data_IF_000958096432
#
_entry.id   IF_000958096432
#
_cell.length_a   1.000
_cell.length_b   1.000
_cell.length_c   1.000
_cell.angle_alpha   90.00
_cell.angle_beta   90.00
_cell.angle_gamma   90.00
#
_symmetry.space_group_name_H-M   'P 1'
#
loop_
_entity.id
_entity.type
_entity.pdbx_description
1 polymer ?
#
# COMPACT_ATOMS: atom_id res chain seq x y z
N UNK A 1 13.58 57.79 -7.75
CA UNK A 1 12.37 58.10 -8.24
C UNK A 1 11.14 57.10 -7.80
N UNK A 2 9.92 57.68 -7.02
CA UNK A 2 9.51 57.26 -5.85
C UNK A 2 8.13 56.53 -6.12
N UNK A 3 7.78 56.14 -4.82
CA UNK A 3 6.83 55.28 -4.61
C UNK A 3 5.70 55.81 -4.60
N UNK A 4 4.48 54.78 -5.40
CA UNK A 4 3.64 54.61 -5.85
C UNK A 4 2.42 54.56 -4.24
N UNK A 5 1.74 55.42 -3.92
CA UNK A 5 0.42 55.73 -2.84
C UNK A 5 0.22 54.35 -2.59
N UNK A 6 -0.23 53.60 -1.80
CA UNK A 6 -1.16 53.01 -1.01
C UNK A 6 -2.23 53.75 -0.35
N UNK A 7 -2.98 53.79 -0.98
CA UNK A 7 -4.68 54.77 -0.65
C UNK A 7 -5.16 53.68 0.06
N UNK A 8 -5.55 54.58 1.52
CA UNK A 8 -5.78 53.77 2.68
C UNK A 8 -7.59 53.39 2.79
N UNK A 9 -8.34 52.73 1.91
CA UNK A 9 -9.53 52.34 2.46
C UNK A 9 -9.54 50.99 3.13
N UNK A 10 -9.93 51.62 4.41
CA UNK A 10 -10.16 50.63 5.93
C UNK A 10 -11.49 50.23 5.44
N UNK A 11 -12.17 49.09 4.89
CA UNK A 11 -13.63 48.66 4.84
C UNK A 11 -12.73 47.45 5.61
N UNK A 12 -12.65 47.93 7.24
CA UNK A 12 -13.12 46.76 7.68
C UNK A 12 -14.07 45.66 7.96
N UNK A 13 -13.39 44.63 7.38
CA UNK A 13 -14.36 43.49 7.42
C UNK A 13 -14.21 43.23 9.18
N UNK A 14 -15.25 42.72 9.86
CA UNK A 14 -15.22 42.41 11.77
C UNK A 14 -14.65 40.79 11.07
N UNK A 15 -13.48 40.58 12.05
CA UNK A 15 -12.66 39.53 11.52
C UNK A 15 -13.53 39.05 13.18
N UNK A 16 -14.67 38.70 13.73
CA UNK A 16 -15.39 38.42 14.78
C UNK A 16 -15.52 36.37 14.28
N UNK A 17 -14.27 35.55 14.04
CA UNK A 17 -14.11 34.51 14.52
C UNK A 17 -13.21 34.24 15.20
N UNK A 18 -13.97 33.82 16.83
CA UNK A 18 -12.99 33.42 17.53
C UNK A 18 -11.85 31.71 16.90
N UNK A 19 -10.52 32.37 17.60
CA UNK A 19 -9.75 31.10 17.02
C UNK A 19 -10.28 30.07 17.77
N UNK A 20 -10.84 29.29 17.56
CA UNK A 20 -11.33 27.88 18.00
C UNK A 20 -11.07 27.71 19.91
N UNK A 21 -11.37 29.05 20.45
CA UNK A 21 -11.25 28.52 21.64
C UNK A 21 -12.41 28.97 22.54
N UNK A 22 -13.11 27.80 22.21
CA UNK A 22 -14.63 27.35 23.43
C UNK A 22 -13.90 27.94 24.73
N UNK A 23 -14.10 28.68 26.04
CA UNK A 23 -13.95 28.76 26.98
C UNK A 23 -15.04 28.11 27.69
N UNK A 24 -14.31 27.32 28.18
CA UNK A 24 -15.15 25.61 29.15
C UNK A 24 -15.10 24.55 28.71
N UNK A 25 -14.11 23.97 27.29
CA UNK A 25 -14.00 23.18 26.87
C UNK A 25 -13.00 21.91 27.68
N UNK A 26 -13.14 21.45 28.86
CA UNK A 26 -12.24 20.59 29.30
C UNK A 26 -12.02 19.86 28.53
N UNK A 27 -10.75 18.81 28.82
CA UNK A 27 -10.56 17.53 28.10
C UNK A 27 -10.81 16.14 28.72
N UNK A 28 -11.45 16.42 29.60
CA UNK A 28 -12.41 15.33 30.07
C UNK A 28 -13.27 14.64 29.57
N UNK A 29 -13.36 13.09 29.72
CA UNK A 29 -14.64 12.49 28.92
C UNK A 29 -14.08 12.12 27.50
N UNK A 30 -13.20 12.02 27.11
CA UNK A 30 -12.79 11.90 25.49
C UNK A 30 -13.16 9.76 25.84
N UNK A 31 -13.05 9.11 26.78
CA UNK A 31 -13.21 7.90 26.70
C UNK A 31 -14.24 7.81 26.74
N UNK A 32 -15.48 8.30 27.34
CA UNK A 32 -16.34 8.40 27.36
C UNK A 32 -17.22 9.01 26.00
N UNK A 33 -16.68 9.92 25.07
CA UNK A 33 -17.72 10.21 24.13
C UNK A 33 -17.11 9.62 23.29
N UNK A 34 -15.59 8.77 22.87
CA UNK A 34 -15.15 7.52 22.09
C UNK A 34 -15.74 6.66 21.93
N UNK A 35 -16.66 6.34 23.34
CA UNK A 35 -17.23 4.54 23.70
C UNK A 35 -18.55 4.80 22.89
N UNK A 36 -19.53 5.71 23.67
CA UNK A 36 -21.45 6.74 22.96
C UNK A 36 -20.44 6.83 21.62
N UNK A 37 -19.46 7.26 20.71
CA UNK A 37 -19.64 7.17 19.37
C UNK A 37 -19.87 5.91 18.79
N UNK A 38 -18.70 5.08 19.00
CA UNK A 38 -18.17 3.36 18.52
C UNK A 38 -19.72 2.73 18.56
N UNK A 39 -19.97 2.86 19.90
CA UNK A 39 -21.71 2.30 20.02
C UNK A 39 -22.34 2.63 19.04
N UNK A 40 -22.75 3.86 19.09
CA UNK A 40 -23.33 4.92 17.75
C UNK A 40 -23.49 4.04 15.93
N UNK A 41 -21.81 4.02 15.95
CA UNK A 41 -21.31 3.99 14.51
C UNK A 41 -21.27 2.58 14.56
N UNK A 42 -21.09 1.77 15.38
CA UNK A 42 -21.25 0.60 15.18
C UNK A 42 -23.29 -0.32 14.96
N UNK A 43 -23.98 0.70 15.62
CA UNK A 43 -25.29 0.36 15.25
C UNK A 43 -25.48 0.48 13.70
N UNK A 44 -24.57 1.31 12.72
CA UNK A 44 -24.86 1.78 11.54
C UNK A 44 -23.89 0.78 10.24
N UNK A 45 -22.94 0.41 11.11
CA UNK A 45 -21.65 -0.28 10.18
C UNK A 45 -21.95 -1.99 10.20
N UNK A 46 -22.47 -2.43 11.18
CA UNK A 46 -22.86 -4.04 11.53
C UNK A 46 -24.12 -4.45 10.27
N UNK A 47 -25.00 -3.76 10.49
CA UNK A 47 -26.22 -3.60 9.48
C UNK A 47 -26.17 -3.67 8.18
N UNK A 48 -25.04 -2.62 8.24
CA UNK A 48 -24.42 -2.52 6.39
C UNK A 48 -23.38 -3.87 5.92
N UNK A 49 -22.66 -4.69 6.98
CA UNK A 49 -21.78 -5.50 6.12
C UNK A 49 -23.34 -6.98 6.30
N UNK A 50 -23.49 -7.22 7.08
CA UNK A 50 -24.97 -8.16 7.31
C UNK A 50 -25.62 -8.06 6.17
N UNK A 51 -26.17 -6.85 5.55
CA UNK A 51 -26.97 -7.09 4.55
C UNK A 51 -26.36 -7.92 3.21
N UNK A 52 -24.55 -7.63 3.33
CA UNK A 52 -24.08 -8.18 2.20
C UNK A 52 -24.02 -10.04 2.29
N UNK A 53 -24.08 -10.82 3.43
CA UNK A 53 -24.24 -12.23 4.02
C UNK A 53 -25.47 -12.24 3.44
N UNK A 54 -27.01 -12.05 4.02
CA UNK A 54 -27.85 -11.96 3.77
C UNK A 54 -28.51 -11.91 2.35
N UNK A 55 -27.65 -11.07 1.54
CA UNK A 55 -27.60 -11.08 -0.03
C UNK A 55 -27.05 -12.21 -0.78
N UNK A 56 -25.64 -13.26 0.39
CA UNK A 56 -24.63 -13.66 -0.79
C UNK A 56 -25.36 -15.19 -1.08
N UNK A 57 -26.32 -15.53 -0.20
CA UNK A 57 -27.45 -16.76 -0.72
C UNK A 57 -27.91 -16.84 -1.34
N UNK A 58 -28.77 -15.21 -2.28
CA UNK A 58 -29.70 -15.28 -3.41
C UNK A 58 -28.99 -14.52 -4.31
N UNK A 59 -28.04 -14.41 -4.46
CA UNK A 59 -27.08 -13.42 -5.87
C UNK A 59 -27.24 -14.34 -6.70
N UNK A 60 -26.68 -15.33 -7.11
CA UNK A 60 -26.71 -16.55 -7.97
C UNK A 60 -28.20 -16.36 -8.49
N UNK A 61 -29.38 -16.35 -8.15
CA UNK A 61 -30.71 -16.14 -8.80
C UNK A 61 -30.86 -14.96 -9.08
N UNK A 62 -29.66 -13.66 -9.54
CA UNK A 62 -30.14 -12.22 -9.97
C UNK A 62 -31.11 -11.70 -9.77
N UNK A 63 -32.06 -12.24 -8.88
CA UNK A 63 -32.84 -11.17 -8.13
C UNK A 63 -32.58 -10.34 -6.62
N UNK A 64 -32.80 -8.93 -7.53
CA UNK A 64 -32.76 -7.76 -5.63
C UNK A 64 -33.68 -8.47 -4.89
N UNK A 65 -33.08 -8.09 -3.70
CA UNK A 65 -33.76 -8.46 -2.47
C UNK A 65 -35.02 -7.05 -2.16
N UNK A 66 -35.80 -7.12 -1.71
CA UNK A 66 -37.03 -6.25 -1.13
C UNK A 66 -36.93 -5.52 0.15
N UNK A 67 -37.06 -4.35 0.54
CA UNK A 67 -36.68 -3.98 1.38
C UNK A 67 -38.74 -4.18 2.37
N UNK A 68 -38.68 -3.91 3.44
CA UNK A 68 -39.49 -3.70 3.89
C UNK A 68 -41.01 -3.13 3.32
N UNK A 69 -40.73 -2.35 2.76
CA UNK A 69 -41.70 -1.76 1.36
C UNK A 69 -42.24 -2.47 0.04
N UNK A 70 -41.18 -3.78 0.04
CA UNK A 70 -41.49 -4.57 -0.83
C UNK A 70 -40.47 -3.92 -2.19
N UNK A 71 -40.03 -2.42 -2.15
CA UNK A 71 -39.16 -2.24 -3.05
C UNK A 71 -37.67 -2.84 -3.84
N UNK A 72 -37.29 -3.18 -4.61
CA UNK A 72 -36.19 -3.80 -4.87
C UNK A 72 -35.38 -3.05 -4.43
N UNK A 73 -34.16 -3.46 -3.85
CA UNK A 73 -32.72 -2.51 -3.56
C UNK A 73 -31.58 -3.30 -4.26
N UNK A 74 -29.89 -3.03 -4.65
CA UNK A 74 -29.03 -3.53 -4.63
C UNK A 74 -28.11 -3.29 -3.27
N UNK A 75 -27.93 -3.99 -2.62
CA UNK A 75 -26.81 -3.94 -1.52
C UNK A 75 -25.55 -3.62 -2.19
N UNK A 76 -24.93 -4.10 -3.48
CA UNK A 76 -23.70 -3.46 -3.87
C UNK A 76 -23.75 -1.87 -4.07
N UNK A 77 -24.46 -1.18 -4.60
CA UNK A 77 -24.58 -0.08 -4.95
C UNK A 77 -25.96 1.23 -5.03
N UNK A 78 -26.68 1.42 -3.95
CA UNK A 78 -27.74 1.95 -4.52
C UNK A 78 -27.31 2.66 -5.03
N UNK A 79 -28.48 2.58 -6.60
CA UNK A 79 -28.79 3.93 -7.43
C UNK A 79 -27.55 4.42 -7.81
N UNK A 80 -26.69 3.90 -9.06
CA UNK A 80 -25.53 4.26 -9.49
C UNK A 80 -25.88 5.79 -10.36
N UNK A 81 -25.52 7.09 -9.40
CA UNK A 81 -25.98 8.18 -9.64
C UNK A 81 -24.69 9.00 -10.15
N UNK A 82 -24.92 9.85 -11.78
CA UNK A 82 -24.21 10.27 -11.67
C UNK A 82 -22.84 11.28 -11.01
N UNK A 83 -22.15 11.70 -11.55
CA UNK A 83 -21.31 12.68 -10.26
C UNK A 83 -22.11 13.86 -9.58
N UNK A 84 -22.83 14.49 -10.46
CA UNK A 84 -23.36 15.46 -10.86
C UNK A 84 -24.55 15.58 -9.70
N UNK A 85 -25.41 14.79 -10.43
CA UNK A 85 -26.42 13.88 -9.05
C UNK A 85 -26.25 13.48 -8.20
N UNK A 86 -24.85 12.92 -7.40
CA UNK A 86 -24.67 12.32 -6.42
C UNK A 86 -24.34 13.50 -5.49
N UNK A 87 -23.35 14.43 -5.78
CA UNK A 87 -23.19 15.87 -5.40
C UNK A 87 -24.65 16.52 -4.88
N UNK A 88 -25.21 16.88 -5.91
CA UNK A 88 -26.85 17.54 -5.28
C UNK A 88 -27.73 16.62 -4.17
N UNK A 89 -27.34 15.32 -4.49
CA UNK A 89 -28.15 14.52 -3.14
C UNK A 89 -27.53 14.26 -2.42
N UNK A 90 -26.17 14.47 -2.22
CA UNK A 90 -25.09 14.21 -0.93
C UNK A 90 -25.55 15.79 -0.20
N UNK A 91 -25.29 16.60 -0.64
CA UNK A 91 -25.40 18.11 -0.27
C UNK A 91 -24.38 18.29 0.62
N UNK A 92 -23.13 17.91 0.27
CA UNK A 92 -22.30 17.46 1.23
C UNK A 92 -21.37 18.72 1.62
N UNK A 93 -21.54 19.56 2.43
CA UNK A 93 -21.20 20.86 2.62
C UNK A 93 -20.14 20.67 3.96
N UNK A 94 -18.71 21.44 4.25
CA UNK A 94 -18.29 21.69 6.13
C UNK A 94 -19.48 22.95 6.02
N UNK A 95 -19.66 22.70 7.69
CA UNK A 95 -20.15 23.77 7.79
C UNK A 95 -19.26 25.22 8.25
N UNK A 96 -19.98 26.08 8.37
CA UNK A 96 -19.18 27.76 8.35
C UNK A 96 -18.57 27.79 9.62
N UNK A 97 -19.85 27.28 10.64
CA UNK A 97 -19.49 27.80 12.00
C UNK A 97 -19.39 26.58 12.87
N UNK A 98 -20.49 26.13 13.73
CA UNK A 98 -20.27 25.03 14.69
C UNK A 98 -20.45 24.29 13.97
N UNK A 99 -19.96 22.90 14.48
CA UNK A 99 -19.61 21.12 13.93
C UNK A 99 -21.12 21.13 14.19
N UNK A 100 -21.81 19.92 13.38
CA UNK A 100 -23.02 19.47 13.69
C UNK A 100 -23.26 18.21 14.91
N UNK A 101 -22.33 18.30 15.43
CA UNK A 101 -21.77 17.63 16.31
C UNK A 101 -22.16 15.49 16.26
N UNK A 102 -22.81 14.76 17.30
CA UNK A 102 -23.27 13.40 17.08
C UNK A 102 -24.37 13.29 15.56
N UNK A 103 -25.00 14.10 15.62
CA UNK A 103 -26.14 13.98 14.77
C UNK A 103 -26.06 13.85 13.59
N UNK A 104 -25.18 14.96 13.36
CA UNK A 104 -24.45 14.77 11.75
C UNK A 104 -23.21 14.33 11.16
N UNK A 105 -23.07 13.82 12.55
CA UNK A 105 -21.60 12.93 12.14
C UNK A 105 -21.98 11.36 11.69
N UNK A 106 -23.41 11.15 12.49
CA UNK A 106 -23.94 9.81 12.04
C UNK A 106 -25.04 9.92 10.88
N UNK A 107 -25.36 11.51 10.46
CA UNK A 107 -26.24 11.42 9.14
C UNK A 107 -24.89 11.28 7.85
N UNK A 108 -24.26 11.55 7.92
CA UNK A 108 -23.05 11.87 7.16
C UNK A 108 -22.33 10.26 6.83
N UNK A 109 -22.08 9.33 7.94
CA UNK A 109 -21.83 8.63 7.96
C UNK A 109 -22.44 7.37 7.38
N UNK A 110 -24.42 7.64 7.86
CA UNK A 110 -25.07 7.12 7.23
C UNK A 110 -25.41 7.67 5.67
N UNK A 111 -25.33 8.40 4.77
CA UNK A 111 -25.18 8.88 3.75
C UNK A 111 -23.88 8.43 2.78
N UNK A 112 -23.14 8.40 3.72
CA UNK A 112 -21.75 7.71 2.95
C UNK A 112 -22.05 5.91 2.80
N UNK A 113 -22.37 4.99 3.60
CA UNK A 113 -22.42 4.09 3.52
C UNK A 113 -23.81 4.03 2.66
N UNK A 114 -24.71 4.48 2.09
CA UNK A 114 -25.60 4.67 1.65
C UNK A 114 -24.94 4.82 -0.27
N UNK A 115 -24.48 5.83 -0.15
CA UNK A 115 -23.92 5.72 -1.52
C UNK A 115 -22.78 5.27 -2.17
N UNK A 116 -21.80 4.64 -0.57
CA UNK A 116 -20.92 4.02 -1.37
C UNK A 116 -20.75 2.34 -1.81
N UNK A 117 -20.04 2.12 -2.53
CA UNK A 117 -20.04 0.40 -3.34
C UNK A 117 -19.80 -0.17 -1.82
N UNK A 118 -20.42 -1.22 -1.67
CA UNK A 118 -20.73 -2.10 -0.56
C UNK A 118 -19.80 -3.66 -1.09
N UNK A 119 -18.41 -3.37 -0.80
CA UNK A 119 -17.28 -4.57 -1.23
C UNK A 119 -17.50 -5.55 -0.34
N UNK A 120 -17.90 -5.35 0.75
CA UNK A 120 -18.26 -6.55 1.63
C UNK A 120 -19.36 -7.91 0.52
N UNK A 121 -19.95 -7.40 -0.36
CA UNK A 121 -21.27 -8.24 -0.98
C UNK A 121 -20.47 -8.56 -1.99
N UNK A 122 -20.82 -9.97 -2.33
CA UNK A 122 -19.62 -11.33 -2.93
C UNK A 122 -20.27 -11.13 -4.89
N UNK A 123 -20.98 -9.83 -5.21
CA UNK A 123 -20.88 -9.51 -6.53
C UNK A 123 -19.87 -8.71 -6.81
N UNK A 124 -19.17 -8.10 -5.96
CA UNK A 124 -17.99 -7.19 -6.10
C UNK A 124 -16.63 -7.68 -6.83
N UNK A 125 -17.11 -7.69 -8.36
CA UNK A 125 -15.51 -8.11 -8.94
C UNK A 125 -15.19 -6.99 -9.83
N UNK A 126 -15.11 -5.69 -9.53
CA UNK A 126 -14.74 -4.87 -10.54
C UNK A 126 -13.32 -4.79 -10.18
N UNK A 127 -12.41 -4.71 -9.25
CA UNK A 127 -10.94 -4.30 -8.75
C UNK A 127 -11.18 -5.58 -8.35
N UNK A 128 -9.02 -5.54 -8.24
CA UNK A 128 -8.31 -6.80 -7.49
C UNK A 128 -8.15 -6.72 -6.08
N UNK A 129 -9.53 -6.03 -5.12
CA UNK A 129 -9.57 -5.52 -4.02
C UNK A 129 -11.07 -6.39 -3.68
N UNK A 130 -10.68 -7.05 -2.41
CA UNK A 130 -12.71 -7.73 -2.10
C UNK A 130 -12.56 -6.98 -0.80
N UNK A 131 -13.86 -6.79 -0.41
CA UNK A 131 -14.35 -6.27 1.07
C UNK A 131 -12.50 -6.94 1.75
N UNK A 132 -12.64 -5.82 3.04
CA UNK A 132 -11.91 -6.04 3.93
C UNK A 132 -12.49 -7.67 4.94
N UNK A 133 -11.44 -7.62 6.12
CA UNK A 133 -12.18 -8.96 6.93
C UNK A 133 -12.59 -8.08 8.40
N UNK A 134 -13.14 -8.65 9.45
CA UNK A 134 -13.32 -8.42 10.72
C UNK A 134 -12.31 -7.76 11.29
N UNK A 135 -11.02 -8.78 11.27
CA UNK A 135 -9.68 -8.17 12.13
C UNK A 135 -9.28 -6.96 11.21
N UNK A 136 -9.12 -7.42 10.05
CA UNK A 136 -9.09 -5.92 9.73
C UNK A 136 -9.81 -4.49 10.08
N UNK A 137 -10.56 -4.75 10.20
CA UNK A 137 -11.53 -3.18 10.54
C UNK A 137 -11.01 -2.71 12.10
N UNK A 138 -10.71 -4.17 13.11
CA UNK A 138 -10.34 -3.73 14.54
C UNK A 138 -9.12 -3.17 14.20
N UNK A 139 -8.17 -4.11 13.49
CA UNK A 139 -7.01 -3.28 13.25
C UNK A 139 -6.94 -2.01 12.70
N UNK A 140 -7.54 -1.39 11.97
CA UNK A 140 -7.89 0.37 12.21
C UNK A 140 -7.69 0.73 12.90
N UNK A 141 -9.04 0.36 13.89
CA UNK A 141 -9.59 1.26 14.67
C UNK A 141 -8.70 1.29 15.93
N UNK A 142 -7.64 0.25 16.42
CA UNK A 142 -6.33 0.22 16.97
C UNK A 142 -5.27 1.14 16.26
N UNK A 143 -5.15 1.03 14.87
CA UNK A 143 -3.82 2.18 14.14
C UNK A 143 -4.76 3.29 14.49
N UNK A 144 -5.98 3.90 14.55
CA UNK A 144 -6.65 5.11 14.15
C UNK A 144 -6.09 5.72 16.13
N UNK A 145 -5.96 5.14 17.10
CA UNK A 145 -6.14 5.48 18.37
C UNK A 145 -4.88 5.66 18.87
N UNK A 146 -3.49 4.62 18.35
CA UNK A 146 -2.73 4.90 18.43
C UNK A 146 -1.92 5.99 17.74
N UNK A 147 -2.36 6.17 16.27
CA UNK A 147 -1.84 7.21 15.54
C UNK A 147 -0.61 8.38 15.37
N UNK A 148 0.47 7.04 15.53
CA UNK A 148 1.87 7.36 15.45
C UNK A 148 2.34 6.67 14.53
N UNK A 149 3.41 7.13 14.20
CA UNK A 149 4.49 6.90 12.84
C UNK A 149 5.77 6.13 13.05
N UNK A 150 6.25 5.12 12.39
CA UNK A 150 6.74 4.06 11.89
C UNK A 150 8.47 4.16 11.70
N UNK A 151 8.92 5.79 11.23
CA UNK A 151 10.35 6.04 11.36
C UNK A 151 11.17 6.24 12.21
N UNK A 152 11.02 5.80 13.56
CA UNK A 152 11.80 5.59 14.49
C UNK A 152 11.27 4.58 16.32
N UNK A 153 11.79 4.13 16.47
CA UNK A 153 11.66 2.97 17.06
C UNK A 153 10.80 3.48 18.40
N UNK A 154 11.53 4.60 19.10
CA UNK A 154 11.19 5.03 20.49
C UNK A 154 9.99 5.92 20.38
N UNK A 155 9.22 6.45 19.02
CA UNK A 155 7.98 6.94 19.55
C UNK A 155 6.91 5.61 18.88
N UNK A 156 7.01 4.11 18.38
CA UNK A 156 6.52 3.31 17.49
C UNK A 156 7.09 2.03 18.30
N UNK A 157 7.17 1.68 19.21
CA UNK A 157 8.29 0.22 19.79
C UNK A 157 7.25 -1.21 19.46
N UNK A 158 5.88 -1.12 19.37
CA UNK A 158 5.52 -2.17 19.68
C UNK A 158 5.18 -2.37 17.76
N UNK A 159 4.50 -1.30 17.28
CA UNK A 159 4.41 -1.25 15.87
C UNK A 159 5.69 -1.60 15.31
N UNK A 160 6.71 -0.81 15.20
CA UNK A 160 8.56 -1.63 14.82
C UNK A 160 8.33 -2.80 15.07
N UNK A 161 8.47 -3.72 16.41
CA UNK A 161 8.71 -5.34 16.14
C UNK A 161 7.57 -5.85 15.19
N UNK A 162 6.31 -5.51 15.36
CA UNK A 162 5.29 -5.82 14.08
C UNK A 162 5.71 -5.97 13.21
N UNK A 163 5.54 -4.67 11.94
CA UNK A 163 6.21 -4.82 11.16
C UNK A 163 7.74 -5.60 10.88
N UNK A 164 8.52 -5.61 11.50
CA UNK A 164 9.67 -6.08 11.29
C UNK A 164 9.68 -7.65 10.85
N UNK A 165 9.18 -8.20 11.83
CA UNK A 165 8.66 -9.61 12.68
C UNK A 165 7.27 -10.00 11.53
N UNK A 166 6.31 -9.26 10.50
CA UNK A 166 5.85 -9.55 9.59
C UNK A 166 6.40 -9.30 8.19
N UNK A 167 7.18 -8.15 8.45
CA UNK A 167 8.20 -8.55 6.50
C UNK A 167 8.95 -9.78 6.46
N UNK A 168 9.63 -10.15 8.32
CA UNK A 168 10.87 -11.27 8.08
C UNK A 168 9.93 -12.22 7.65
N UNK A 169 8.67 -12.64 8.04
CA UNK A 169 7.34 -14.03 8.14
C UNK A 169 7.04 -13.91 6.08
N UNK A 170 6.86 -12.51 5.74
CA UNK A 170 6.38 -12.23 4.37
C UNK A 170 7.52 -12.47 3.55
N UNK A 171 8.91 -12.51 3.81
CA UNK A 171 9.99 -12.45 3.24
C UNK A 171 10.34 -14.44 3.12
N UNK A 172 10.00 -14.93 4.25
CA UNK A 172 10.50 -16.33 3.89
C UNK A 172 9.25 -17.23 3.23
N UNK A 173 8.22 -16.63 2.77
CA UNK A 173 7.20 -17.40 2.16
C UNK A 173 8.27 -16.93 0.44
N UNK A 174 8.41 -16.17 0.32
CA UNK A 174 9.02 -16.31 -1.11
C UNK A 174 10.53 -16.86 -0.91
N UNK A 175 11.39 -17.37 -0.17
CA UNK A 175 12.36 -18.18 -0.30
C UNK A 175 13.73 -17.19 0.39
N UNK A 176 13.17 -16.08 0.40
CA UNK A 176 14.30 -15.26 1.32
C UNK A 176 14.80 -15.70 2.62
N UNK A 177 15.79 -16.20 3.13
CA UNK A 177 16.10 -16.74 4.37
C UNK A 177 17.24 -16.22 5.16
N UNK A 178 17.91 -15.31 3.79
CA UNK A 178 19.25 -14.21 4.73
C UNK A 178 19.04 -13.83 5.80
N UNK A 179 20.49 -13.64 6.63
CA UNK A 179 19.93 -12.79 8.25
C UNK A 179 19.06 -11.75 8.29
N UNK A 180 19.05 -11.05 7.15
CA UNK A 180 18.55 -9.79 7.35
C UNK A 180 18.00 -9.26 6.04
N UNK A 181 16.46 -11.02 5.64
CA UNK A 181 15.73 -11.02 5.30
C UNK A 181 14.87 -10.15 5.58
N UNK A 182 13.94 -9.42 5.29
CA UNK A 182 12.90 -8.87 5.47
C UNK A 182 12.15 -7.95 4.13
N UNK A 183 11.49 -6.54 5.23
CA UNK A 183 10.75 -5.50 3.82
C UNK A 183 10.23 -4.59 5.03
N UNK A 184 9.79 -3.59 4.53
CA UNK A 184 9.70 -2.54 4.74
C UNK A 184 8.15 -2.27 3.80
N UNK A 185 7.29 -1.46 4.50
CA UNK A 185 5.72 -0.91 4.16
C UNK A 185 5.68 0.13 3.64
N UNK A 186 5.37 0.19 1.91
CA UNK A 186 4.80 1.17 1.55
C UNK A 186 3.55 1.62 1.05
N UNK A 187 3.16 2.77 0.75
CA UNK A 187 2.07 3.49 0.39
C UNK A 187 1.11 2.81 -1.00
N UNK A 188 1.26 1.34 -1.05
CA UNK A 188 0.66 0.51 -2.06
C UNK A 188 1.37 0.18 -3.35
N UNK A 189 1.09 -0.62 -3.79
CA UNK A 189 2.56 -1.60 -4.77
C UNK A 189 3.14 -0.36 -5.88
N UNK A 190 2.11 0.58 -6.06
CA UNK A 190 2.79 1.37 -7.32
C UNK A 190 4.52 2.04 -6.47
N UNK A 191 4.08 2.63 -5.02
CA UNK A 191 5.11 2.64 -4.45
C UNK A 191 6.49 2.03 -4.06
N UNK A 192 5.89 0.46 -3.59
CA UNK A 192 6.98 -0.26 -3.99
C UNK A 192 7.58 -0.58 -5.12
N UNK A 193 7.17 -0.05 -6.01
CA UNK A 193 7.54 -0.84 -7.57
C UNK A 193 8.69 0.64 -7.57
N UNK A 194 8.22 1.43 -7.58
CA UNK A 194 9.00 2.93 -7.32
C UNK A 194 10.22 2.61 -6.71
N UNK A 195 10.07 2.32 -5.03
CA UNK A 195 11.39 2.25 -4.15
C UNK A 195 11.87 0.84 -4.90
N UNK A 196 11.50 0.16 -5.16
CA UNK A 196 12.42 -0.63 -5.77
C UNK A 196 13.33 -0.36 -7.05
N UNK A 197 13.19 0.35 -7.48
CA UNK A 197 14.11 1.13 -8.70
C UNK A 197 14.55 2.24 -8.27
N UNK A 198 14.20 2.74 -7.44
CA UNK A 198 15.35 3.68 -6.84
C UNK A 198 16.31 2.98 -6.02
N UNK A 199 16.27 2.18 -5.05
CA UNK A 199 17.04 1.31 -4.55
C UNK A 199 17.88 0.54 -5.45
N UNK A 200 17.57 -0.33 -6.53
CA UNK A 200 18.30 -0.88 -7.68
C UNK A 200 19.36 0.08 -8.21
N UNK A 201 18.82 1.54 -8.47
CA UNK A 201 19.79 2.90 -8.82
C UNK A 201 20.81 2.56 -7.55
N UNK A 202 20.64 3.23 -6.99
CA UNK A 202 21.47 3.81 -6.00
C UNK A 202 22.46 2.44 -5.47
N UNK A 203 21.99 1.07 -5.42
CA UNK A 203 22.74 -0.02 -5.37
C UNK A 203 23.34 -0.39 -5.80
N UNK A 204 23.56 -0.64 -7.36
CA UNK A 204 24.33 -0.60 -8.57
C UNK A 204 25.05 0.17 -8.89
N UNK A 205 24.91 1.43 -8.88
CA UNK A 205 25.36 3.08 -9.52
C UNK A 205 24.99 4.17 -8.13
N UNK A 206 25.89 3.50 -6.86
CA UNK A 206 25.62 4.54 -5.69
C UNK A 206 25.99 5.95 -5.65
N UNK A 207 27.16 6.41 -7.04
CA UNK A 207 27.43 7.51 -6.99
C UNK A 207 25.85 8.76 -7.78
N UNK A 208 25.18 7.76 -8.02
CA UNK A 208 23.70 8.94 -8.44
C UNK A 208 23.23 8.99 -7.62
N UNK A 209 23.41 8.69 -6.22
CA UNK A 209 22.67 9.51 -4.91
C UNK A 209 23.32 11.43 -4.47
N UNK A 210 24.46 11.37 -5.17
CA UNK A 210 25.05 12.16 -4.91
C UNK A 210 25.03 13.27 -6.32
N UNK A 211 25.10 12.78 -6.93
CA UNK A 211 25.61 13.74 -8.96
C UNK A 211 24.56 13.19 -9.36
N UNK A 212 23.53 12.83 -9.19
CA UNK A 212 22.14 12.90 -10.36
C UNK A 212 22.85 11.45 -11.26
N UNK A 213 21.91 11.42 -12.05
CA UNK A 213 21.85 10.34 -13.45
C UNK A 213 23.11 10.45 -14.22
N UNK A 214 23.78 11.63 -14.38
CA UNK A 214 24.60 12.48 -15.14
C UNK A 214 25.52 11.32 -15.73
N UNK A 215 25.98 10.82 -16.83
CA UNK A 215 26.97 9.82 -17.29
C UNK A 215 26.06 8.94 -17.85
N UNK A 216 25.47 8.47 -17.38
CA UNK A 216 24.39 7.17 -17.33
C UNK A 216 23.26 7.45 -18.54
N UNK A 217 22.34 6.39 -19.06
CA UNK A 217 21.25 6.17 -19.86
C UNK A 217 20.82 5.10 -19.44
N UNK A 218 20.14 5.27 -18.20
CA UNK A 218 19.13 4.17 -17.83
C UNK A 218 18.04 3.06 -18.97
N UNK A 219 18.22 2.39 -18.67
CA UNK A 219 17.15 1.27 -19.04
C UNK A 219 16.69 0.60 -18.40
N UNK A 220 15.41 0.13 -18.35
CA UNK A 220 14.63 -1.09 -17.60
C UNK A 220 13.80 -1.55 -18.47
N UNK A 221 13.41 -2.85 -18.29
CA UNK A 221 12.65 -3.56 -19.07
C UNK A 221 11.81 -4.69 -17.84
N UNK A 222 10.72 -4.48 -18.79
CA UNK A 222 9.51 -5.27 -17.88
C UNK A 222 8.23 -5.59 -19.38
N UNK A 223 7.64 -6.43 -18.51
CA UNK A 223 6.47 -6.96 -19.86
C UNK A 223 5.34 -6.29 -20.18
N UNK A 224 5.16 -6.09 -21.79
CA UNK A 224 4.18 -5.27 -22.19
C UNK A 224 2.82 -5.63 -21.11
N UNK A 225 2.52 -6.24 -21.03
CA UNK A 225 1.22 -6.85 -20.02
C UNK A 225 1.85 -6.38 -18.58
N UNK A 226 2.57 -6.03 -18.36
CA UNK A 226 2.69 -5.28 -16.60
C UNK A 226 2.24 -4.27 -16.45
N UNK A 227 2.04 -3.69 -15.22
CA UNK A 227 1.48 -3.18 -14.56
C UNK A 227 2.23 -1.69 -14.78
N UNK A 228 1.34 -0.17 -15.28
CA UNK A 228 1.72 0.56 -15.44
C UNK A 228 2.51 1.73 -14.77
N UNK A 229 2.71 0.96 -12.83
CA UNK A 229 3.66 1.62 -12.51
C UNK A 229 5.24 1.79 -12.63
N UNK A 230 5.45 0.70 -13.45
CA UNK A 230 6.88 0.81 -13.87
C UNK A 230 7.35 1.75 -14.65
N UNK A 231 6.70 1.96 -15.88
CA UNK A 231 6.80 3.29 -16.95
C UNK A 231 6.36 4.34 -15.84
N UNK A 232 5.34 4.50 -14.71
CA UNK A 232 5.38 5.83 -14.51
C UNK A 232 6.76 6.14 -12.64
N UNK A 233 7.14 4.57 -12.77
CA UNK A 233 8.23 5.21 -11.60
C UNK A 233 9.84 5.45 -12.99
N UNK A 234 9.99 4.91 -13.52
CA UNK A 234 10.82 5.48 -14.70
C UNK A 234 10.54 6.97 -14.71
N UNK A 235 9.33 7.46 -15.08
CA UNK A 235 9.26 8.82 -15.20
C UNK A 235 9.59 9.74 -14.16
N UNK A 236 8.96 9.14 -12.84
CA UNK A 236 9.15 9.85 -11.49
C UNK A 236 10.88 9.81 -11.00
N UNK A 237 11.83 8.99 -11.76
CA UNK A 237 13.11 8.89 -10.96
C UNK A 237 13.96 10.08 -12.19
N UNK A 238 13.43 10.19 -13.22
CA UNK A 238 14.10 11.62 -14.37
C UNK A 238 14.34 10.74 -15.55
N UNK A 239 14.05 9.43 -15.72
CA UNK A 239 14.66 8.55 -16.69
C UNK A 239 14.02 8.37 -17.78
N UNK A 240 12.99 9.08 -17.90
CA UNK A 240 11.58 9.59 -18.98
C UNK A 240 11.13 7.49 -19.67
N UNK A 241 9.89 7.92 -20.02
CA UNK A 241 9.15 6.76 -20.40
C UNK A 241 9.14 6.14 -21.41
N UNK A 242 10.36 6.43 -21.92
CA UNK A 242 11.15 5.79 -23.18
C UNK A 242 12.38 4.76 -22.78
N UNK A 243 12.62 4.95 -21.63
CA UNK A 243 13.73 4.67 -20.91
C UNK A 243 13.18 2.90 -20.43
N UNK A 244 11.36 2.93 -20.25
CA UNK A 244 10.68 1.38 -19.76
C UNK A 244 10.52 0.91 -21.35
N UNK A 245 11.25 -0.15 -21.31
CA UNK A 245 11.83 -1.09 -22.50
C UNK A 245 10.17 -1.83 -22.08
N UNK A 246 9.23 -2.26 -22.71
CA UNK A 246 7.94 -3.35 -22.98
C UNK A 246 8.84 -4.54 -23.75
N UNK A 247 8.76 -5.69 -23.00
CA UNK A 247 8.92 -6.58 -23.63
C UNK A 247 8.12 -7.52 -23.93
N UNK A 248 8.02 -8.13 -25.11
CA UNK A 248 6.81 -8.96 -26.07
C UNK A 248 6.92 -10.02 -25.02
N UNK A 249 5.71 -10.38 -24.64
CA UNK A 249 4.88 -11.66 -24.10
C UNK A 249 4.82 -12.79 -25.53
N UNK A 250 5.09 -14.04 -24.70
CA UNK A 250 4.58 -15.42 -25.41
C UNK A 250 2.82 -15.53 -25.66
N UNK A 251 2.67 -16.70 -26.17
CA UNK A 251 1.68 -16.84 -26.35
C UNK A 251 0.48 -17.31 -25.16
N UNK A 252 1.29 -17.51 -23.76
CA UNK A 252 0.52 -17.42 -22.72
C UNK A 252 0.61 -16.48 -22.17
N UNK A 253 0.62 -14.93 -22.58
CA UNK A 253 1.05 -14.08 -21.95
C UNK A 253 2.52 -13.35 -21.11
N UNK A 254 3.04 -14.38 -21.01
CA UNK A 254 4.65 -14.41 -20.11
C UNK A 254 5.56 -13.88 -21.10
N UNK A 255 6.09 -12.93 -20.35
CA UNK A 255 7.70 -12.07 -20.75
C UNK A 255 8.74 -13.31 -21.61
N UNK A 256 8.68 -12.69 -22.79
CA UNK A 256 9.54 -14.13 -23.75
C UNK A 256 10.69 -13.33 -23.42
N UNK A 257 11.72 -14.48 -22.99
CA UNK A 257 12.63 -14.13 -22.10
C UNK A 257 14.12 -13.69 -23.44
N UNK A 258 13.69 -14.57 -24.46
CA UNK A 258 14.86 -14.35 -25.89
C UNK A 258 14.59 -13.20 -26.55
N UNK A 259 13.22 -12.19 -26.28
CA UNK A 259 13.28 -10.92 -26.72
C UNK A 259 13.92 -9.84 -25.22
N UNK A 260 13.69 -10.22 -24.51
CA UNK A 260 14.51 -9.69 -23.15
C UNK A 260 15.86 -9.62 -23.32
N UNK A 261 16.74 -10.69 -23.40
CA UNK A 261 17.86 -10.75 -23.91
C UNK A 261 18.18 -9.85 -25.00
N UNK A 262 17.55 -9.95 -26.18
CA UNK A 262 18.15 -9.41 -27.25
C UNK A 262 18.05 -7.94 -27.19
N UNK A 263 16.10 -7.26 -26.27
CA UNK A 263 16.77 -5.77 -26.39
C UNK A 263 17.74 -5.62 -25.21
N UNK A 264 18.23 -6.40 -24.58
CA UNK A 264 18.78 -5.95 -23.85
C UNK A 264 20.67 -5.09 -24.71
N UNK A 265 20.54 -6.41 -25.13
CA UNK A 265 21.82 -6.42 -25.89
C UNK A 265 22.01 -4.92 -27.03
N UNK A 266 20.76 -4.90 -27.62
CA UNK A 266 20.32 -3.62 -28.72
C UNK A 266 20.35 -2.20 -27.61
N UNK A 267 20.20 -2.33 -26.51
CA UNK A 267 20.11 -1.33 -25.81
C UNK A 267 21.57 -0.54 -25.48
N UNK A 268 22.44 -1.65 -24.76
CA UNK A 268 24.06 -1.46 -24.83
C UNK A 268 24.81 -1.28 -26.07
N UNK A 269 24.18 -1.63 -27.11
CA UNK A 269 24.75 -1.48 -28.47
C UNK A 269 24.63 0.23 -28.87
N UNK A 270 23.41 0.77 -28.21
CA UNK A 270 23.28 2.00 -28.48
C UNK A 270 23.57 2.91 -26.99
N UNK A 271 24.90 2.40 -26.41
CA UNK A 271 25.24 2.97 -25.52
C UNK A 271 23.83 3.06 -24.04
N UNK A 272 22.98 2.86 -24.13
CA UNK A 272 22.20 2.46 -23.23
C UNK A 272 22.62 1.88 -21.48
N UNK A 273 22.82 2.05 -20.16
CA UNK A 273 23.10 1.10 -19.50
C UNK A 273 21.91 0.54 -19.09
N UNK A 274 21.52 -0.70 -19.22
CA UNK A 274 20.50 -1.97 -18.58
C UNK A 274 20.97 -2.08 -16.48
N UNK A 275 19.71 -1.70 -16.31
CA UNK A 275 19.84 -1.75 -15.07
C UNK A 275 18.87 -2.38 -13.85
N UNK A 276 17.76 -2.71 -14.66
CA UNK A 276 16.17 -3.43 -13.91
C UNK A 276 15.77 -4.12 -15.03
N UNK A 277 14.95 -5.45 -14.36
CA UNK A 277 13.99 -5.71 -14.99
C UNK A 277 12.84 -6.24 -13.98
N UNK A 278 11.97 -5.80 -14.18
CA UNK A 278 10.87 -6.12 -13.44
C UNK A 278 9.95 -7.59 -13.69
N UNK A 279 10.12 -8.62 -13.39
CA UNK A 279 9.02 -9.93 -13.53
C UNK A 279 7.86 -9.64 -12.90
N UNK A 280 6.63 -9.76 -14.02
CA UNK A 280 5.60 -9.80 -12.85
C UNK A 280 4.85 -11.25 -12.90
N UNK A 281 4.64 -11.00 -11.14
CA UNK A 281 3.61 -12.74 -10.42
C UNK A 281 2.68 -12.54 -10.45
N UNK A 282 1.48 -12.50 -11.72
CA UNK A 282 0.52 -12.43 -12.15
C UNK A 282 -0.17 -10.85 -12.58
N UNK A 283 -0.21 -11.15 -13.75
CA UNK A 283 -0.13 -9.52 -14.20
C UNK A 283 -1.95 -9.38 -13.90
N UNK A 284 -2.22 -8.12 -13.92
CA UNK A 284 -3.41 -7.43 -13.66
C UNK A 284 -4.67 -7.88 -14.25
N UNK A 285 -4.55 -8.17 -15.86
CA UNK A 285 -5.88 -8.26 -16.50
C UNK A 285 -6.06 -10.12 -16.93
N UNK A 286 -4.74 -10.45 -16.97
CA UNK A 286 -4.54 -12.06 -17.03
C UNK A 286 -4.38 -13.17 -16.38
N UNK A 287 -3.69 -12.50 -15.45
CA UNK A 287 -3.06 -13.47 -14.05
C UNK A 287 -1.97 -14.15 -14.10
N UNK A 288 -1.12 -13.69 -15.17
CA UNK A 288 -0.67 -14.66 -15.67
C UNK A 288 0.72 -14.74 -14.66
N UNK A 289 1.85 -15.34 -15.36
CA UNK A 289 3.35 -15.62 -14.58
C UNK A 289 4.15 -15.16 -15.23
N UNK A 290 5.30 -14.50 -15.30
CA UNK A 290 6.38 -14.71 -16.04
C UNK A 290 7.46 -15.52 -15.37
N UNK A 291 8.46 -15.95 -16.30
CA UNK A 291 9.42 -17.29 -16.06
C UNK A 291 10.55 -16.65 -15.57
N UNK A 292 10.16 -16.03 -13.64
CA UNK A 292 11.21 -15.82 -13.00
C UNK A 292 12.82 -15.67 -13.29
N UNK A 293 12.91 -17.55 -12.76
CA UNK A 293 14.19 -18.18 -12.68
C UNK A 293 15.14 -17.80 -14.44
N UNK A 294 14.13 -17.74 -15.30
CA UNK A 294 15.19 -17.58 -16.75
C UNK A 294 15.21 -16.28 -16.92
N UNK A 295 14.24 -15.47 -16.40
CA UNK A 295 14.75 -13.52 -16.17
C UNK A 295 15.72 -13.38 -15.67
N UNK A 296 15.79 -13.97 -14.36
CA UNK A 296 16.74 -13.86 -13.18
C UNK A 296 18.06 -14.27 -13.67
N UNK A 297 18.73 -15.29 -14.75
CA UNK A 297 19.62 -15.43 -15.54
C UNK A 297 20.41 -15.01 -16.71
N UNK A 298 19.45 -14.04 -17.03
CA UNK A 298 19.65 -12.13 -18.35
C UNK A 298 19.94 -11.63 -17.17
N UNK A 299 19.15 -11.14 -16.01
CA UNK A 299 19.70 -10.12 -15.04
C UNK A 299 21.19 -10.35 -14.31
N UNK A 300 21.94 -11.55 -14.40
CA UNK A 300 22.99 -11.81 -13.87
C UNK A 300 24.20 -11.84 -15.31
N UNK A 301 23.66 -12.28 -16.24
CA UNK A 301 24.60 -12.07 -17.12
C UNK A 301 25.11 -10.70 -18.07
N UNK A 302 23.69 -9.77 -17.46
CA UNK A 302 24.04 -8.29 -17.66
C UNK A 302 24.38 -7.79 -16.51
N UNK A 303 24.68 -7.94 -15.14
CA UNK A 303 24.52 -7.10 -13.83
C UNK A 303 23.43 -6.20 -13.89
N UNK A 304 22.05 -6.78 -14.10
CA UNK A 304 21.14 -5.88 -13.97
C UNK A 304 20.07 -6.53 -12.53
N UNK A 305 19.49 -5.30 -12.21
CA UNK A 305 18.54 -6.01 -10.90
C UNK A 305 17.25 -6.10 -11.40
N UNK A 306 17.25 -7.45 -10.51
CA UNK A 306 15.69 -8.66 -10.45
C UNK A 306 14.45 -7.94 -10.01
N UNK A 307 13.41 -7.76 -9.93
CA UNK A 307 12.49 -7.21 -9.43
C UNK A 307 11.55 -7.94 -9.85
N UNK A 308 10.68 -8.82 -8.59
CA UNK A 308 9.63 -9.74 -8.55
C UNK A 308 8.07 -8.76 -8.64
N UNK A 309 7.19 -8.52 -9.21
CA UNK A 309 5.86 -7.44 -8.79
C UNK A 309 5.04 -8.33 -8.67
N UNK A 310 4.75 -8.85 -7.57
CA UNK A 310 3.94 -9.88 -7.09
C UNK A 310 2.89 -9.26 -6.12
N UNK A 311 2.55 -7.74 -6.85
CA UNK A 311 1.34 -6.97 -5.85
C UNK A 311 0.03 -7.99 -6.35
N UNK A 312 -0.44 -8.74 -7.06
CA UNK A 312 -1.47 -9.53 -7.18
C UNK A 312 -1.45 -10.53 -6.88
N UNK A 313 -0.34 -11.50 -7.96
CA UNK A 313 -0.35 -12.95 -7.77
C UNK A 313 0.96 -13.54 -6.49
N UNK A 314 1.16 -12.49 -5.83
CA UNK A 314 2.73 -13.24 -4.89
C UNK A 314 1.68 -13.64 -4.42
N UNK A 315 0.52 -13.30 -3.40
CA UNK A 315 -0.68 -14.62 -2.22
C UNK A 315 -0.42 -15.73 -2.41
N UNK A 316 -0.22 -16.24 -4.10
CA UNK A 316 -0.12 -17.38 -4.47
C UNK A 316 0.98 -18.52 -3.62
N UNK A 317 1.89 -17.21 -2.48
CA UNK A 317 2.90 -18.03 -1.98
C UNK A 317 2.22 -18.87 -0.71
N UNK A 318 1.24 -18.36 -0.14
CA UNK A 318 0.56 -19.20 0.54
C UNK A 318 -0.36 -20.41 0.34
N UNK A 319 -0.49 -20.64 -0.60
CA UNK A 319 -1.27 -21.67 -1.14
C UNK A 319 -0.40 -22.82 -1.66
N UNK A 320 -0.44 -23.73 -0.99
CA UNK A 320 0.35 -25.46 -1.22
C UNK A 320 0.58 -25.56 -2.55
N UNK A 321 -0.95 -25.43 -2.87
CA UNK A 321 -1.26 -26.14 -4.00
C UNK A 321 -1.02 -24.90 -5.54
N UNK A 322 -0.56 -23.77 -5.08
CA UNK A 322 -0.29 -22.79 -6.40
C UNK A 322 1.37 -21.93 -6.02
N UNK A 323 1.74 -22.11 -5.28
CA UNK A 323 3.02 -21.18 -4.80
C UNK A 323 4.34 -21.79 -5.69
N UNK A 324 3.87 -22.96 -6.75
CA UNK A 324 4.67 -23.12 -7.83
C UNK A 324 5.33 -22.15 -8.91
N UNK A 325 3.80 -21.49 -8.84
CA UNK A 325 3.58 -20.35 -9.63
C UNK A 325 5.18 -19.29 -9.34
N UNK A 326 5.21 -19.62 -8.09
CA UNK A 326 6.66 -18.28 -8.17
C UNK A 326 7.96 -19.00 -8.05
N UNK A 327 8.40 -20.13 -9.01
CA UNK A 327 9.64 -20.89 -8.99
C UNK A 327 10.51 -19.36 -9.23
N UNK A 328 11.56 -19.48 -9.00
CA UNK A 328 12.59 -18.29 -8.74
C UNK A 328 12.28 -17.09 -8.27
N UNK A 329 11.35 -16.62 -7.48
CA UNK A 329 10.82 -15.05 -6.65
C UNK A 329 12.27 -15.37 -5.49
N UNK A 330 12.68 -16.79 -5.02
CA UNK A 330 14.08 -16.70 -4.07
C UNK A 330 14.92 -15.81 -4.68
N UNK A 331 15.79 -15.71 -5.68
CA UNK A 331 16.49 -15.38 -6.54
C UNK A 331 16.49 -13.74 -6.61
N UNK A 332 14.64 -13.20 -6.79
CA UNK A 332 15.03 -11.56 -6.63
C UNK A 332 15.69 -10.70 -5.64
N UNK A 333 16.21 -9.74 -6.24
CA UNK A 333 16.77 -8.80 -5.11
C UNK A 333 15.72 -7.85 -4.40
N UNK A 334 15.02 -7.78 -4.96
CA UNK A 334 13.48 -7.36 -4.38
C UNK A 334 11.91 -7.78 -5.18
N UNK A 335 10.73 -7.72 -3.92
CA UNK A 335 9.48 -8.26 -4.26
C UNK A 335 8.49 -7.13 -3.64
N UNK A 336 8.04 -7.08 -4.59
CA UNK A 336 6.50 -6.00 -4.30
C UNK A 336 5.69 -7.43 -3.89
N UNK A 337 4.85 -7.32 -3.00
CA UNK A 337 3.33 -7.96 -1.95
C UNK A 337 2.49 -6.85 -1.88
N UNK A 338 1.03 -6.78 -1.69
CA UNK A 338 0.24 -6.32 -1.45
C UNK A 338 -0.83 -7.40 -1.00
N UNK A 339 -0.82 -7.76 0.27
CA UNK A 339 -1.96 -8.28 1.18
C UNK A 339 -3.31 -7.59 1.01
N UNK A 340 -3.28 -6.18 0.94
CA UNK A 340 -4.24 -5.18 0.92
C UNK A 340 -5.65 -6.02 -0.41
N UNK A 341 -4.70 -7.04 -1.66
CA UNK A 341 -5.21 -7.41 -2.77
C UNK A 341 -6.34 -8.75 -2.28
N UNK A 342 -5.94 -9.89 -2.89
CA UNK A 342 -6.03 -11.86 -2.37
C UNK A 342 -5.92 -11.54 -0.93
N UNK A 343 -5.43 -11.24 -0.05
CA UNK A 343 -5.65 -11.44 1.28
C UNK A 343 -6.67 -10.52 2.17
N UNK A 344 -7.30 -9.79 1.47
CA UNK A 344 -8.27 -9.08 2.34
C UNK A 344 -8.10 -8.33 3.35
N UNK A 345 -6.15 -7.96 3.66
CA UNK A 345 -6.01 -6.74 3.78
C UNK A 345 -6.49 -5.42 4.08
N UNK A 346 -6.88 -4.46 4.96
CA UNK A 346 -7.58 -2.94 4.58
C UNK A 346 -6.22 -2.24 3.77
N UNK A 347 -6.49 -1.47 2.43
CA UNK A 347 -6.21 -0.54 1.95
C UNK A 347 -5.80 0.34 3.03
N UNK A 348 -4.00 0.88 2.99
CA UNK A 348 -3.28 0.52 1.77
C UNK A 348 -2.53 -0.50 2.80
N UNK A 349 -1.93 -1.58 2.28
CA UNK A 349 -1.26 -2.35 2.75
C UNK A 349 -0.26 -3.14 1.64
N UNK A 350 0.79 -3.09 1.32
CA UNK A 350 2.28 -2.99 0.56
C UNK A 350 3.01 -3.50 1.11
N UNK A 351 4.02 -4.22 0.70
CA UNK A 351 5.69 -4.89 1.42
C UNK A 351 6.46 -5.00 -0.01
N UNK A 352 7.82 -3.95 0.26
CA UNK A 352 9.10 -4.47 -0.48
C UNK A 352 9.59 -4.85 0.36
N UNK A 353 9.68 -6.65 -0.16
CA UNK A 353 10.58 -7.41 0.49
C UNK A 353 11.69 -7.74 -0.04
N UNK A 354 12.86 -8.01 0.31
CA UNK A 354 13.95 -8.62 0.13
C UNK A 354 15.24 -9.74 1.00
N UNK A 355 16.03 -10.30 0.67
CA UNK A 355 16.94 -10.88 0.83
C UNK A 355 17.74 -10.30 2.44
N UNK A 356 18.06 -9.27 1.82
CA UNK A 356 18.86 -8.29 2.78
C UNK A 356 18.59 -6.44 2.87
N UNK A 357 18.00 -6.17 3.36
CA UNK A 357 17.58 -4.88 4.30
C UNK A 357 18.92 -4.23 4.50
N UNK A 358 19.73 -4.58 4.23
CA UNK A 358 21.21 -3.70 4.50
C UNK A 358 21.04 -3.00 3.14
N UNK A 359 20.96 -4.11 2.17
CA UNK A 359 21.02 -2.86 0.80
C UNK A 359 20.11 -1.84 0.79
N UNK A 360 18.74 -2.55 0.69
CA UNK A 360 17.85 -0.94 0.96
C UNK A 360 18.61 0.13 2.18
N UNK A 361 18.75 -0.03 3.22
CA UNK A 361 19.06 0.90 4.40
C UNK A 361 19.95 1.49 3.16
N UNK A 362 21.42 0.99 2.61
CA UNK A 362 22.19 1.83 2.53
C UNK A 362 22.09 2.85 0.58
N UNK A 363 21.31 1.78 0.52
CA UNK A 363 20.53 2.57 -1.09
C UNK A 363 19.54 3.70 -0.88
N UNK A 364 19.22 4.36 0.15
CA UNK A 364 17.70 5.03 0.58
C UNK A 364 18.36 5.76 2.28
N UNK A 365 19.27 5.65 2.38
CA UNK A 365 19.97 6.07 3.82
C UNK A 365 20.55 7.79 3.39
N UNK A 366 19.85 8.61 3.90
CA UNK A 366 20.78 10.03 4.10
C UNK A 366 20.77 10.45 5.41
N UNK A 367 21.55 11.02 5.92
CA UNK A 367 22.21 12.02 7.29
C UNK A 367 21.37 13.19 7.09
N UNK A 368 20.15 12.56 7.96
CA UNK A 368 19.26 13.52 8.59
C UNK A 368 19.49 13.75 10.34
N UNK A 369 20.43 14.74 10.79
CA UNK A 369 20.34 14.38 12.31
C UNK A 369 19.36 14.95 13.12
N UNK A 370 18.09 15.40 12.76
CA UNK A 370 16.92 15.90 13.37
C UNK A 370 16.66 14.19 13.90
N UNK A 371 16.57 13.47 13.09
CA UNK A 371 15.37 12.14 13.36
C UNK A 371 16.66 11.45 13.29
N UNK A 372 17.52 11.18 12.80
CA UNK A 372 18.53 10.12 13.37
C UNK A 372 19.76 10.03 14.09
N UNK A 373 20.00 10.04 15.50
CA UNK A 373 20.32 10.15 16.18
C UNK A 373 22.30 9.29 16.06
N UNK A 374 23.36 9.81 15.55
CA UNK A 374 24.23 8.58 15.85
C UNK A 374 24.27 8.16 17.58
N UNK A 375 24.33 7.12 18.38
CA UNK A 375 24.47 6.50 19.14
C UNK A 375 26.32 6.71 19.35
N UNK A 376 26.14 7.30 20.45
CA UNK A 376 27.87 7.51 21.06
C UNK A 376 28.41 6.65 20.93
N UNK A 377 27.94 5.37 22.01
CA UNK A 377 28.28 4.25 22.45
C UNK A 377 28.40 2.52 20.82
N UNK A 378 29.51 3.20 20.46
CA UNK A 378 29.86 1.95 19.72
C UNK A 378 29.93 0.54 19.93
N UNK A 379 29.15 -0.19 19.62
CA UNK A 379 29.04 -1.39 19.80
C UNK A 379 28.50 -2.52 18.81
N UNK A 380 29.41 -2.71 17.72
CA UNK A 380 29.26 -3.86 16.67
C UNK A 380 28.71 -4.85 17.70
N UNK A 381 27.57 -5.01 17.17
CA UNK A 381 27.09 -6.87 17.99
C UNK A 381 25.60 -6.38 18.69
N UNK A 382 24.74 -5.56 18.17
CA UNK A 382 23.61 -6.05 19.26
C UNK A 382 22.39 -5.60 18.07
N UNK A 383 21.65 -6.94 18.13
CA UNK A 383 20.20 -6.48 17.11
C UNK A 383 19.37 -5.61 17.78
N UNK A 384 19.44 -4.61 17.51
CA UNK A 384 18.24 -3.70 18.05
C UNK A 384 18.11 -1.97 17.86
N UNK A 385 19.56 -1.37 17.17
CA UNK A 385 19.62 0.19 16.62
C UNK A 385 19.23 0.54 15.33
N UNK A 386 18.54 -0.50 14.93
CA UNK A 386 18.32 0.47 13.06
C UNK A 386 16.94 0.50 13.77
N UNK A 387 16.90 2.33 13.27
CA UNK A 387 15.83 2.85 13.04
C UNK A 387 15.30 2.51 11.76
N UNK A 388 13.32 2.26 11.77
CA UNK A 388 12.99 1.52 10.88
C UNK A 388 12.54 2.58 9.57
N UNK A 389 13.10 3.85 9.96
CA UNK A 389 13.07 4.92 8.61
C UNK A 389 13.87 4.96 7.45
N UNK A 390 15.04 4.00 7.60
CA UNK A 390 16.20 4.35 6.63
C UNK A 390 15.69 3.56 5.57
N UNK A 391 14.98 2.31 5.37
CA UNK A 391 14.49 1.45 4.53
C UNK A 391 13.51 1.77 3.36
N UNK A 392 12.74 2.60 3.74
CA UNK A 392 11.70 3.61 3.28
C UNK A 392 11.84 5.02 2.34
N UNK A 393 10.90 5.41 1.67
CA UNK A 393 11.22 6.45 0.78
C UNK A 393 10.11 7.81 1.60
N UNK A 394 9.57 7.43 2.36
CA UNK A 394 8.37 8.42 3.39
C UNK A 394 8.92 8.93 4.79
N UNK A 395 9.47 10.12 5.39
CA UNK A 395 9.57 10.46 6.26
C UNK A 395 8.42 9.82 7.67
N UNK A 396 7.32 10.55 6.96
CA UNK A 396 6.25 9.53 7.67
C UNK A 396 5.58 8.32 7.24
N UNK A 397 6.05 7.43 7.86
CA UNK A 397 4.93 6.30 7.57
C UNK A 397 3.79 5.81 8.25
N UNK A 398 2.69 5.34 7.97
CA UNK A 398 1.73 4.70 8.77
C UNK A 398 1.93 2.93 9.04
N UNK A 399 1.46 2.70 10.13
CA UNK A 399 1.90 1.01 10.18
C UNK A 399 0.89 0.34 9.28
N UNK A 400 1.10 -0.36 8.57
CA UNK A 400 0.56 -1.04 7.49
C UNK A 400 0.33 -2.66 7.60
N UNK A 401 1.20 -3.01 8.51
CA UNK A 401 1.68 -4.28 9.14
C UNK A 401 0.97 -5.18 10.15
N UNK A 402 0.20 -4.22 10.96
CA UNK A 402 -0.91 -4.85 12.14
C UNK A 402 -1.88 -5.14 11.59
N UNK A 403 -1.88 -4.82 10.08
CA UNK A 403 -3.23 -5.32 9.54
C UNK A 403 -3.13 -6.66 8.84
N UNK A 404 -1.59 -7.41 9.26
CA UNK A 404 -1.55 -8.73 8.63
C UNK A 404 -1.88 -9.86 8.54
N UNK A 405 -2.42 -11.03 8.51
CA UNK A 405 -2.60 -12.10 9.33
C UNK A 405 -1.65 -13.04 9.24
N UNK A 406 -0.81 -13.16 10.89
CA UNK A 406 -0.41 -14.68 11.01
C UNK A 406 -1.44 -15.91 11.20
N UNK A 407 -1.02 -16.29 9.97
CA UNK A 407 -1.46 -17.70 9.56
C UNK A 407 -2.33 -18.36 10.41
N UNK A 408 -4.10 -18.58 9.65
CA UNK A 408 -4.78 -19.51 9.74
C UNK A 408 -4.23 -21.00 8.95
N UNK A 409 -4.51 -21.82 9.31
CA UNK A 409 -4.65 -22.92 9.00
C UNK A 409 -6.37 -23.25 8.74
N UNK A 410 -7.00 -23.91 7.73
CA UNK A 410 -8.57 -24.16 7.14
C UNK A 410 -8.90 -25.68 7.86
N UNK A 411 -10.09 -24.74 8.63
CA UNK A 411 -11.27 -25.44 9.00
C UNK A 411 -12.33 -24.07 9.07
N UNK A 412 -13.73 -25.00 8.49
CA UNK A 412 -14.96 -23.74 9.34
C UNK A 412 -14.95 -23.68 10.74
N UNK A 413 -15.85 -22.45 10.62
CA UNK A 413 -16.25 -22.09 12.10
C UNK A 413 -15.79 -21.07 13.39
N UNK A 414 -16.34 -20.35 13.28
CA UNK A 414 -16.35 -19.40 14.65
C UNK A 414 -14.75 -18.37 14.97
N UNK A 415 -15.16 -17.23 15.15
CA UNK A 415 -14.39 -16.35 15.58
C UNK A 415 -13.68 -16.88 16.66
N UNK A 416 -12.00 -16.95 16.36
CA UNK A 416 -10.81 -17.22 17.52
C UNK A 416 -9.75 -16.68 17.27
N UNK A 417 -9.26 -15.97 17.97
CA UNK A 417 -7.55 -15.84 18.19
C UNK A 417 -7.15 -14.90 17.74
N UNK A 418 -7.05 -13.71 17.95
CA UNK A 418 -5.71 -13.29 18.42
C UNK A 418 -5.11 -13.18 19.89
N UNK A 419 -3.96 -13.69 19.21
CA UNK A 419 -2.80 -14.03 20.76
C UNK A 419 -3.23 -15.55 21.00
N UNK A 420 -2.33 -16.65 20.69
CA UNK A 420 -1.43 -17.51 21.04
C UNK A 420 -0.19 -18.50 20.85
N UNK A 421 1.09 -18.33 21.15
CA UNK A 421 1.10 -18.41 22.92
C UNK A 421 2.03 -17.76 22.85
N UNK A 422 2.64 -17.65 24.14
CA UNK A 422 2.58 -18.25 25.70
C UNK A 422 4.24 -18.84 25.62
N UNK A 423 4.76 -18.18 26.59
CA UNK A 423 6.00 -17.83 26.87
C UNK A 423 7.33 -17.33 25.74
#
# INVERSE_FOLDING_TARGET
MPASDHGNETDSLPYTALNGHIANKTTQGRAEELDDLLAAVRDLIVPYVKAADDNASKKHTGRLPRDAAGRPYNVLLEAPLQPRALVQRMGFALPEGEGKGKAGLLDTIQDLLRYSVNTWDQGWMDKLTASTNPVGVISEMVLGILNTNVHVYHVSPALTVVEKETGRALAAYFGFRGPRAGGVTCQGGSSSNLTSLVIARNALYPDTRENGSEGYRFVIFTSEASHYSIEKAAVACGMGAASCVGVPTDRDGRMCVTALRRLVREAKAQGCTPLYVNATAGTTVMGVYDPIRAVKQVCDEYGMWLHVDGAWGGSVAFSRKHRHKLDGAELADSLTINPQKMLNVPMTCSFLLTNDLGRFHRANSLRAGYLFHDDPEGGAGVVGGGGGGGGGLGSGRHDDAVRSPRRQPQAGARVDVLWRRGL
#
